data_IF_903883519178
#
_entry.id   IF_903883519178
#
_cell.length_a   1.000
_cell.length_b   1.000
_cell.length_c   1.000
_cell.angle_alpha   90.00
_cell.angle_beta   90.00
_cell.angle_gamma   90.00
#
_symmetry.space_group_name_H-M   'P 1'
#
loop_
_entity.id
_entity.type
_entity.pdbx_description
1 polymer ?
#
# COMPACT_ATOMS: atom_id res chain seq x y z
N UNK A 1 1.66 2.52 -1.02
CA UNK A 1 2.21 1.15 0.23
C UNK A 1 3.30 2.21 1.29
N UNK A 2 2.79 2.01 2.59
CA UNK A 2 3.72 2.51 3.39
C UNK A 2 3.26 1.53 4.48
N UNK A 3 4.33 0.47 5.18
CA UNK A 3 3.93 0.05 6.48
C UNK A 3 4.14 0.58 7.52
N UNK A 4 2.58 0.34 8.82
CA UNK A 4 2.84 -0.02 9.94
C UNK A 4 2.68 1.69 10.97
N UNK A 5 2.93 2.85 10.94
CA UNK A 5 2.80 3.74 11.78
C UNK A 5 1.32 3.79 12.71
N UNK A 6 0.40 3.33 11.72
CA UNK A 6 -1.20 3.38 11.99
C UNK A 6 -1.39 2.08 12.53
N UNK A 7 -0.75 1.06 12.15
CA UNK A 7 -1.40 -0.03 12.81
C UNK A 7 -0.88 -0.44 14.17
N UNK A 8 0.49 0.05 14.80
CA UNK A 8 0.33 0.35 16.45
C UNK A 8 -0.46 0.93 17.18
N UNK A 9 -1.06 2.43 16.12
CA UNK A 9 -2.27 3.18 16.98
C UNK A 9 -3.55 2.84 17.07
N UNK A 10 -4.00 1.78 15.88
CA UNK A 10 -5.03 0.82 15.62
C UNK A 10 -5.15 -0.50 16.94
N UNK A 11 -4.07 -0.94 16.84
CA UNK A 11 -3.44 -2.22 17.96
C UNK A 11 -3.98 -1.45 19.24
N UNK A 12 -3.07 -0.12 19.62
CA UNK A 12 -4.00 0.51 21.22
C UNK A 12 -4.77 1.33 21.02
N UNK A 13 -5.37 0.78 20.27
CA UNK A 13 -7.06 1.43 20.53
C UNK A 13 -8.17 0.96 20.16
N UNK A 14 -7.96 -0.72 20.11
CA UNK A 14 -8.99 -1.69 19.72
C UNK A 14 -10.37 -2.00 20.68
N UNK A 15 -9.45 -1.65 21.79
CA UNK A 15 -10.40 -1.40 23.26
C UNK A 15 -11.51 -0.57 23.12
N UNK A 16 -11.48 0.72 22.50
CA UNK A 16 -11.95 1.65 22.27
C UNK A 16 -12.86 1.95 21.00
N UNK A 17 -12.29 1.65 20.23
CA UNK A 17 -13.09 1.62 18.53
C UNK A 17 -12.75 0.57 17.72
N UNK A 18 -13.77 0.20 16.83
CA UNK A 18 -13.75 -0.53 15.75
C UNK A 18 -13.41 -0.31 14.69
N UNK A 19 -12.70 -0.69 13.66
CA UNK A 19 -11.79 -0.31 13.05
C UNK A 19 -11.91 -0.98 11.31
N UNK A 20 -12.66 -0.14 10.35
CA UNK A 20 -12.28 -0.65 9.13
C UNK A 20 -11.81 0.06 8.47
N UNK A 21 -10.95 -0.67 7.25
CA UNK A 21 -9.77 -0.36 6.87
C UNK A 21 -10.28 -0.64 5.40
N UNK A 22 -10.42 0.46 5.01
CA UNK A 22 -10.41 0.41 2.92
C UNK A 22 -8.82 0.89 2.29
N UNK A 23 -8.50 0.79 1.35
CA UNK A 23 -7.27 0.83 0.77
C UNK A 23 -8.08 1.74 -0.95
N UNK A 24 -7.07 2.63 -0.74
CA UNK A 24 -7.62 3.40 -2.57
C UNK A 24 -6.22 3.55 -3.07
N UNK A 25 -5.96 2.98 -4.24
CA UNK A 25 -5.44 3.31 -5.37
C UNK A 25 -5.09 4.99 -5.87
N UNK A 26 -3.25 5.01 -5.43
CA UNK A 26 -2.55 5.63 -5.80
C UNK A 26 -1.24 5.34 -6.80
N UNK A 27 -0.93 6.07 -7.95
CA UNK A 27 0.35 5.39 -8.93
C UNK A 27 1.03 6.54 -8.68
N UNK A 28 2.18 6.39 -8.54
CA UNK A 28 2.92 7.32 -8.11
C UNK A 28 3.62 7.75 -9.71
N UNK A 29 3.76 6.88 -10.73
CA UNK A 29 4.23 7.11 -11.69
C UNK A 29 3.43 6.39 -12.98
N UNK A 30 2.60 6.68 -13.28
CA UNK A 30 1.26 5.78 -14.43
C UNK A 30 2.37 5.27 -16.18
N UNK A 31 3.42 6.23 -16.22
CA UNK A 31 4.51 5.96 -17.13
C UNK A 31 5.63 4.23 -17.00
N UNK A 32 5.34 3.95 -15.90
CA UNK A 32 6.64 3.38 -15.14
C UNK A 32 6.13 2.28 -16.51
N UNK A 33 7.29 1.17 -16.53
CA UNK A 33 7.81 0.40 -17.33
C UNK A 33 6.99 -1.24 -16.95
N UNK A 34 5.77 -1.81 -17.54
CA UNK A 34 5.11 -3.37 -16.99
C UNK A 34 5.95 -3.90 -16.74
N UNK A 35 7.42 -3.86 -17.53
CA UNK A 35 8.77 -5.29 -17.38
C UNK A 35 9.08 -5.09 -16.00
N UNK A 36 9.31 -3.93 -15.48
CA UNK A 36 9.78 -3.57 -14.28
C UNK A 36 11.53 -2.49 -14.52
N UNK A 37 11.96 -2.06 -13.42
CA UNK A 37 13.01 -1.77 -13.72
C UNK A 37 14.24 -1.92 -12.45
N UNK A 38 15.10 -2.02 -12.40
CA UNK A 38 15.86 -2.40 -11.12
C UNK A 38 15.92 -1.20 -9.88
N UNK A 39 15.43 -1.34 -8.79
CA UNK A 39 14.88 -0.70 -8.50
C UNK A 39 15.97 -0.05 -7.10
N UNK A 40 17.33 -0.24 -7.04
CA UNK A 40 18.50 0.48 -6.44
C UNK A 40 18.85 1.64 -7.75
N UNK A 41 18.94 0.54 -9.30
CA UNK A 41 19.18 1.84 -10.41
C UNK A 41 18.10 3.05 -10.19
N UNK A 42 16.67 2.71 -10.47
CA UNK A 42 15.83 3.86 -10.18
C UNK A 42 15.94 4.85 -9.24
N UNK A 43 16.18 4.39 -7.97
CA UNK A 43 16.47 5.21 -6.88
C UNK A 43 17.41 5.70 -6.94
N UNK A 44 18.43 5.54 -7.39
CA UNK A 44 20.18 6.14 -7.73
C UNK A 44 19.53 7.68 -8.85
N UNK A 45 19.35 6.94 -9.64
CA UNK A 45 18.58 7.77 -11.21
C UNK A 45 17.68 9.12 -9.97
N UNK A 46 16.98 8.79 -9.60
CA UNK A 46 15.91 9.69 -8.53
C UNK A 46 15.59 10.69 -8.17
N UNK A 47 17.10 10.33 -6.67
CA UNK A 47 17.49 10.60 -5.65
C UNK A 47 18.92 11.02 -5.63
N UNK A 48 20.00 10.66 -6.73
CA UNK A 48 21.23 10.64 -6.83
C UNK A 48 21.73 10.14 -5.76
N UNK A 49 22.74 10.68 -4.84
CA UNK A 49 23.51 10.06 -3.55
C UNK A 49 22.93 10.38 -2.28
N UNK A 50 21.75 11.21 -2.84
CA UNK A 50 20.55 10.85 -1.35
C UNK A 50 20.04 9.39 -0.85
N UNK A 51 19.82 8.72 -2.02
CA UNK A 51 18.85 7.54 -1.87
C UNK A 51 19.72 6.58 -0.96
N UNK A 52 21.14 6.53 -1.15
CA UNK A 52 21.84 5.54 0.33
C UNK A 52 20.99 6.15 1.45
N UNK A 53 21.21 7.85 1.92
CA UNK A 53 20.34 7.87 3.16
C UNK A 53 19.05 7.88 3.36
N UNK A 54 18.52 7.92 2.39
CA UNK A 54 17.12 7.23 2.11
C UNK A 54 16.68 5.94 2.75
N UNK A 55 17.62 5.12 1.79
CA UNK A 55 17.51 3.71 2.12
C UNK A 55 18.26 3.26 3.40
N UNK A 56 19.17 3.97 4.10
CA UNK A 56 19.46 3.75 5.31
C UNK A 56 18.50 4.16 6.37
N UNK A 57 18.06 5.03 6.41
CA UNK A 57 16.82 5.62 7.19
C UNK A 57 15.57 4.83 7.17
N UNK A 58 15.16 3.94 5.89
CA UNK A 58 14.29 3.49 5.70
C UNK A 58 14.29 1.65 6.38
N UNK A 59 15.50 0.91 6.36
CA UNK A 59 16.13 -0.11 6.67
C UNK A 59 16.16 -0.10 8.32
N UNK A 60 16.50 1.19 8.75
CA UNK A 60 16.14 1.36 10.43
C UNK A 60 14.88 1.61 10.97
N UNK A 61 14.32 2.35 10.00
CA UNK A 61 12.31 1.64 10.24
C UNK A 61 11.83 -0.08 10.16
N UNK A 62 12.74 -0.26 9.24
CA UNK A 62 11.83 -1.56 9.00
C UNK A 62 12.48 -2.36 10.24
N UNK A 63 13.96 -2.42 10.65
CA UNK A 63 14.16 -3.20 11.62
C UNK A 63 13.47 -2.73 13.16
N UNK A 64 13.50 -1.31 13.21
CA UNK A 64 12.35 -0.72 14.89
C UNK A 64 10.81 -1.87 14.58
N UNK A 65 10.38 -2.66 13.93
CA UNK A 65 9.39 -3.50 13.30
C UNK A 65 9.95 -4.97 13.28
N UNK A 66 11.00 -5.31 13.40
CA UNK A 66 11.49 -6.68 13.16
C UNK A 66 11.48 -6.93 11.82
N UNK A 67 11.72 -6.39 11.12
CA UNK A 67 12.02 -6.26 9.50
C UNK A 67 12.90 -6.30 8.98
N UNK A 68 13.45 -6.52 8.10
CA UNK A 68 15.19 -6.63 7.27
C UNK A 68 14.28 -5.88 5.61
N UNK A 69 14.40 -4.51 5.85
CA UNK A 69 14.22 -3.56 4.06
C UNK A 69 15.23 -4.43 3.49
N UNK A 70 14.86 -4.70 2.26
CA UNK A 70 15.29 -5.09 0.82
C UNK A 70 14.83 -4.21 -0.41
N UNK A 71 16.12 -3.45 -0.80
CA UNK A 71 16.02 -2.49 -1.86
C UNK A 71 16.38 -2.90 -3.11
N UNK A 72 16.80 -4.59 -2.72
CA UNK A 72 16.65 -5.42 -4.26
C UNK A 72 15.55 -5.55 -5.43
N UNK A 73 15.76 -6.39 -6.45
CA UNK A 73 14.28 -6.44 -6.74
C UNK A 73 14.13 -5.61 -8.25
N UNK A 74 12.90 -5.54 -8.33
CA UNK A 74 12.61 -5.10 -9.42
C UNK A 74 11.18 -3.23 -8.82
N UNK A 75 10.99 -1.98 -9.39
CA UNK A 75 10.19 -1.26 -9.02
C UNK A 75 9.49 -0.98 -10.72
N UNK A 76 8.14 -0.37 -10.75
CA UNK A 76 7.85 -0.31 -11.97
C UNK A 76 6.39 0.13 -12.12
N UNK A 77 5.47 -0.55 -12.72
CA UNK A 77 4.11 -0.24 -13.02
C UNK A 77 3.20 -0.95 -11.87
N UNK A 78 2.49 -0.32 -11.02
CA UNK A 78 1.85 -0.72 -9.66
C UNK A 78 0.03 -1.22 -10.41
N UNK A 79 0.14 -0.77 -11.64
CA UNK A 79 -1.55 -1.14 -11.88
C UNK A 79 -2.46 -2.24 -11.36
N UNK A 80 -1.65 -3.69 -12.12
CA UNK A 80 -1.78 -5.00 -11.50
C UNK A 80 -2.30 -5.34 -10.34
N UNK A 81 -1.18 -4.89 -9.32
CA UNK A 81 -1.28 -4.79 -8.35
C UNK A 81 -2.44 -3.78 -7.75
N UNK A 82 -2.93 -2.56 -8.27
CA UNK A 82 -4.14 -2.10 -7.66
C UNK A 82 -5.56 -2.74 -8.18
N UNK A 83 -6.03 -3.41 -9.33
CA UNK A 83 -6.55 -4.06 -9.85
C UNK A 83 -7.22 -5.30 -8.67
N UNK A 84 -6.20 -5.98 -8.47
CA UNK A 84 -6.28 -6.92 -7.50
C UNK A 84 -6.83 -7.22 -6.29
N UNK A 85 -6.47 -5.73 -5.72
CA UNK A 85 -6.33 -5.04 -4.12
C UNK A 85 -7.87 -4.26 -4.34
N UNK A 86 -8.14 -3.94 -5.11
CA UNK A 86 -9.64 -3.50 -5.62
C UNK A 86 -10.67 -4.73 -5.65
N UNK A 87 -10.02 -5.56 -6.51
CA UNK A 87 -10.91 -6.93 -6.31
C UNK A 87 -11.52 -7.93 -5.00
N UNK A 88 -10.32 -7.84 -3.82
CA UNK A 88 -9.66 -8.26 -2.74
C UNK A 88 -11.11 -7.63 -1.90
N UNK A 89 -11.42 -6.35 -2.57
CA UNK A 89 -12.19 -5.25 -1.43
C UNK A 89 -13.56 -5.74 -1.84
N UNK A 90 -13.87 -5.74 -2.82
CA UNK A 90 -15.40 -6.49 -3.01
C UNK A 90 -15.43 -7.90 -2.49
N UNK A 91 -14.51 -8.86 -2.17
CA UNK A 91 -14.99 -9.89 -1.27
C UNK A 91 -15.02 -9.65 -0.25
N UNK A 92 -13.93 -9.03 0.87
CA UNK A 92 -14.02 -8.59 1.91
C UNK A 92 -13.21 -7.19 2.39
N UNK A 93 -12.71 -6.35 3.44
CA UNK A 93 -11.91 -5.60 4.08
C UNK A 93 -10.81 -5.76 4.50
N UNK A 94 -11.00 -6.92 5.35
CA UNK A 94 -10.23 -8.25 6.15
C UNK A 94 -9.00 -8.33 4.83
N UNK A 95 -9.66 -8.90 4.24
CA UNK A 95 -9.21 -9.85 2.80
C UNK A 95 -8.01 -8.93 2.21
N UNK A 96 -8.98 -7.35 1.59
CA UNK A 96 -8.33 -6.52 0.88
C UNK A 96 -6.81 -5.80 2.03
N UNK A 97 -7.50 -5.75 3.06
CA UNK A 97 -5.95 -5.39 4.10
C UNK A 97 -4.53 -6.47 4.26
N UNK A 98 -5.57 -7.44 4.29
CA UNK A 98 -4.17 -8.88 4.34
C UNK A 98 -3.48 -8.94 2.86
N UNK A 99 -4.21 -8.50 1.97
CA UNK A 99 -3.47 -8.94 0.67
C UNK A 99 -2.45 -7.60 0.37
N UNK A 100 -2.64 -6.35 0.89
CA UNK A 100 -1.86 -5.31 0.64
C UNK A 100 -1.06 -5.44 1.73
N UNK A 101 -0.87 -5.87 2.88
CA UNK A 101 -0.07 -6.36 3.47
C UNK A 101 1.09 -7.43 3.30
N UNK A 102 0.68 -8.45 2.47
CA UNK A 102 1.57 -9.03 1.71
C UNK A 102 2.65 -8.57 0.63
N UNK A 103 2.03 -7.89 -0.11
CA UNK A 103 2.44 -7.32 -1.05
C UNK A 103 3.35 -6.71 -0.62
N UNK A 104 3.31 -5.77 0.50
CA UNK A 104 4.23 -4.74 0.77
C UNK A 104 5.27 -5.42 1.54
N UNK A 105 5.30 -6.59 2.76
CA UNK A 105 6.09 -7.56 2.95
C UNK A 105 7.06 -7.89 1.19
N UNK A 106 6.07 -8.63 0.70
CA UNK A 106 7.36 -9.41 -0.41
C UNK A 106 8.18 -7.74 -1.34
N UNK A 107 7.39 -6.61 -1.29
CA UNK A 107 8.28 -6.02 -2.36
C UNK A 107 9.38 -5.00 -1.18
N UNK A 108 8.74 -4.88 -0.43
CA UNK A 108 10.24 -4.37 0.64
C UNK A 108 10.88 -4.78 1.43
N UNK A 109 10.47 -6.33 1.65
CA UNK A 109 11.68 -7.33 2.22
C UNK A 109 11.69 -8.42 1.77
N UNK A 110 11.40 -8.83 0.44
CA UNK A 110 12.15 -10.14 -0.13
C UNK A 110 12.30 -9.77 -1.52
N UNK A 111 12.26 -8.48 -2.05
CA UNK A 111 12.31 -8.14 -3.17
C UNK A 111 11.55 -8.49 -4.80
N UNK A 112 10.37 -8.68 -4.16
CA UNK A 112 9.52 -9.23 -5.19
C UNK A 112 8.91 -8.12 -5.52
N UNK A 113 8.23 -8.32 -7.10
CA UNK A 113 8.07 -7.10 -7.60
C UNK A 113 6.58 -7.24 -8.25
N UNK A 114 6.14 -6.26 -7.66
CA UNK A 114 4.11 -5.64 -7.34
C UNK A 114 3.57 -5.99 -8.92
N UNK A 115 4.15 -5.20 -10.00
CA UNK A 115 3.67 -5.74 -11.78
C UNK A 115 3.80 -7.17 -11.64
N UNK A 116 4.61 -8.35 -11.08
CA UNK A 116 4.72 -9.68 -11.31
C UNK A 116 3.42 -10.52 -11.16
N UNK A 117 2.65 -11.17 -12.29
CA UNK A 117 1.37 -11.56 -11.62
C UNK A 117 1.55 -13.05 -11.31
N UNK A 118 2.60 -13.78 -11.16
CA UNK A 118 2.70 -14.71 -10.31
C UNK A 118 2.82 -14.52 -8.73
N UNK A 119 3.74 -13.83 -8.54
CA UNK A 119 3.38 -13.09 -7.00
C UNK A 119 2.13 -12.72 -6.24
N UNK A 120 1.89 -11.72 -7.59
CA UNK A 120 0.32 -11.46 -7.26
C UNK A 120 -0.78 -12.57 -6.79
N UNK A 121 -0.73 -13.35 -7.41
CA UNK A 121 -1.58 -14.53 -7.66
C UNK A 121 -0.90 -15.57 -6.21
N UNK A 122 -0.17 -15.56 -5.92
CA UNK A 122 0.75 -16.50 -4.42
C UNK A 122 0.39 -15.46 -3.37
N UNK A 123 0.72 -14.43 -3.48
CA UNK A 123 0.06 -13.34 -2.33
C UNK A 123 -2.18 -13.67 -2.21
N UNK A 124 -2.48 -13.29 -3.29
CA UNK A 124 -3.90 -13.59 -2.95
C UNK A 124 -4.50 -14.56 -2.93
N UNK A 125 -3.68 -15.69 -3.32
CA UNK A 125 -4.18 -16.90 -2.63
C UNK A 125 -3.79 -17.13 -1.05
N UNK A 126 -2.72 -16.63 -0.95
CA UNK A 126 -2.45 -16.77 0.80
C UNK A 126 -3.30 -16.15 1.60
N UNK A 127 -3.71 -15.00 1.36
CA UNK A 127 -4.91 -14.41 1.90
C UNK A 127 -6.23 -14.71 1.77
N UNK A 128 -6.57 -15.79 0.83
CA UNK A 128 -7.69 -16.69 0.83
C UNK A 128 -8.72 -15.85 -0.54
N UNK A 129 -8.27 -14.88 -1.45
CA UNK A 129 -8.85 -14.12 -2.47
C UNK A 129 -8.75 -15.59 -3.66
N UNK A 130 -10.80 -15.53 -3.89
CA UNK A 130 -10.88 -16.57 -4.91
C UNK A 130 -11.04 -15.87 -6.19
N UNK A 131 -10.95 -16.67 -7.22
CA UNK A 131 -11.15 -16.51 -8.63
C UNK A 131 -10.02 -15.33 -9.18
N UNK A 132 -8.67 -15.00 -8.18
CA UNK A 132 -7.76 -13.88 -8.55
C UNK A 132 -7.35 -14.48 -10.25
N UNK A 133 -6.99 -15.58 -10.51
CA UNK A 133 -6.50 -15.87 -11.70
C UNK A 133 -7.35 -15.43 -12.70
N UNK A 134 -8.37 -15.79 -12.81
CA UNK A 134 -9.81 -15.68 -13.79
C UNK A 134 -9.79 -14.33 -13.86
N UNK A 135 -10.13 -13.63 -12.77
CA UNK A 135 -10.03 -11.76 -13.20
C UNK A 135 -9.01 -11.38 -13.76
N UNK A 136 -7.39 -11.69 -13.28
CA UNK A 136 -6.11 -11.34 -13.95
C UNK A 136 -6.34 -11.56 -15.65
N UNK A 137 -7.05 -12.50 -16.03
CA UNK A 137 -7.32 -13.37 -17.43
C UNK A 137 -7.68 -12.44 -18.20
N UNK A 138 -8.17 -11.52 -17.86
CA UNK A 138 -8.59 -10.43 -18.88
C UNK A 138 -7.94 -9.29 -18.44
N UNK A 139 -7.32 -8.36 -19.31
CA UNK A 139 -6.04 -7.41 -18.80
C UNK A 139 -7.56 -5.79 -18.53
N UNK A 140 -8.53 -5.76 -18.86
CA UNK A 140 -9.39 -5.19 -18.47
C UNK A 140 -9.99 -5.05 -17.70
N UNK A 141 -10.25 -6.20 -16.77
CA UNK A 141 -11.27 -6.15 -15.59
C UNK A 141 -10.69 -5.69 -14.01
N UNK A 142 -11.50 -4.72 -13.06
CA UNK A 142 -10.66 -3.82 -12.66
C UNK A 142 -10.23 -2.35 -13.05
N UNK A 143 -9.87 -2.37 -14.48
CA UNK A 143 -9.12 -0.90 -14.91
C UNK A 143 -10.34 0.13 -14.85
N UNK A 144 -11.90 0.02 -15.14
CA UNK A 144 -12.69 1.26 -14.97
C UNK A 144 -12.88 1.72 -13.26
N UNK A 145 -12.54 1.03 -12.58
CA UNK A 145 -13.07 0.93 -10.65
C UNK A 145 -11.91 0.98 -10.10
N UNK A 146 -10.53 0.59 -10.37
CA UNK A 146 -9.46 1.56 -10.24
C UNK A 146 -9.52 3.03 -10.86
N UNK A 147 -9.51 3.06 -12.05
CA UNK A 147 -9.64 4.45 -12.27
C UNK A 147 -10.46 5.78 -11.98
N UNK A 148 -11.43 5.01 -11.79
CA UNK A 148 -12.41 5.90 -10.68
C UNK A 148 -12.29 6.25 -9.32
N UNK A 149 -11.42 5.20 -8.63
CA UNK A 149 -10.87 5.34 -7.51
C UNK A 149 -10.04 6.40 -7.28
N UNK A 150 -8.63 6.18 -8.50
CA UNK A 150 -7.86 7.22 -8.54
C UNK A 150 -8.30 8.70 -8.82
N UNK A 151 -9.30 9.04 -9.80
CA UNK A 151 -10.30 10.33 -9.78
C UNK A 151 -10.87 10.55 -8.54
N UNK A 152 -11.60 9.68 -8.08
CA UNK A 152 -12.57 10.27 -6.43
C UNK A 152 -11.20 10.35 -5.20
N UNK A 153 -10.11 9.73 -5.18
CA UNK A 153 -9.53 9.48 -3.67
C UNK A 153 -7.93 10.38 -4.04
N UNK A 154 -7.80 10.12 -5.17
CA UNK A 154 -5.91 10.37 -5.28
C UNK A 154 -5.81 12.10 -6.45
N UNK A 155 -7.50 12.18 -6.74
CA UNK A 155 -7.13 13.53 -7.52
C UNK A 155 -6.52 14.99 -6.65
N UNK A 156 -6.46 14.79 -4.99
CA UNK A 156 -6.54 15.92 -4.60
C UNK A 156 -5.00 15.82 -3.55
N UNK A 157 -4.43 14.78 -3.87
CA UNK A 157 -3.15 14.33 -2.95
C UNK A 157 -1.96 13.98 -3.95
N UNK A 158 -1.07 15.00 -3.31
CA UNK A 158 0.48 15.15 -4.13
C UNK A 158 1.29 13.90 -3.92
N UNK A 159 0.64 13.28 -2.63
CA UNK A 159 2.23 12.07 -1.98
C UNK A 159 1.08 10.79 -1.10
N UNK A 160 1.53 9.67 -0.83
CA UNK A 160 1.50 8.78 -0.03
C UNK A 160 2.08 8.47 1.25
N UNK A 161 1.67 8.23 2.47
CA UNK A 161 0.63 7.49 2.76
C UNK A 161 -0.30 8.75 2.64
N UNK A 162 -1.40 8.59 2.55
CA UNK A 162 -2.36 9.75 2.88
C UNK A 162 -3.66 8.93 3.37
N UNK A 163 -4.28 9.78 4.69
CA UNK A 163 -5.07 8.87 5.58
C UNK A 163 -6.26 9.65 5.78
N UNK A 164 -7.88 9.28 5.39
CA UNK A 164 -8.80 9.39 5.48
C UNK A 164 -9.68 9.36 6.48
N UNK A 165 -10.21 9.61 7.98
CA UNK A 165 -10.96 8.86 9.03
C UNK A 165 -12.13 9.60 8.84
N UNK A 166 -12.92 8.51 9.05
CA UNK A 166 -14.26 8.88 8.74
C UNK A 166 -14.79 9.97 7.80
N UNK A 167 -14.22 9.74 6.60
CA UNK A 167 -14.07 11.05 5.70
C UNK A 167 -14.36 12.31 5.64
N UNK A 168 -13.82 12.68 6.88
CA UNK A 168 -13.53 14.39 7.65
C UNK A 168 -12.17 14.62 7.82
N UNK A 169 -11.52 13.24 8.67
CA UNK A 169 -10.13 13.83 9.19
C UNK A 169 -8.97 13.36 8.28
N UNK A 170 -8.63 13.94 7.80
CA UNK A 170 -7.21 13.70 6.53
C UNK A 170 -6.04 13.78 7.29
N UNK A 171 -5.26 12.67 7.21
CA UNK A 171 -3.72 13.32 7.98
C UNK A 171 -2.89 12.69 6.47
N UNK A 172 -1.33 13.62 6.27
CA UNK A 172 -0.39 12.96 5.08
C UNK A 172 0.65 12.95 5.91
N UNK A 173 1.27 11.71 4.80
CA UNK A 173 2.60 11.17 5.56
C UNK A 173 2.78 10.18 6.87
N UNK A 174 3.59 9.62 7.08
CA UNK A 174 4.07 8.61 7.81
C UNK A 174 3.54 9.60 8.91
N UNK A 175 2.67 9.61 9.84
CA UNK A 175 2.85 10.40 11.21
C UNK A 175 3.43 9.28 12.37
N UNK A 176 3.88 10.29 13.22
CA UNK A 176 3.93 9.02 14.56
C UNK A 176 2.43 8.59 15.53
N UNK A 177 2.35 7.36 15.55
CA UNK A 177 0.98 6.61 15.90
C UNK A 177 0.26 7.73 17.34
N UNK A 178 0.91 8.42 18.02
CA UNK A 178 -0.15 9.77 18.96
C UNK A 178 -0.68 10.43 18.23
N UNK A 179 -0.30 10.66 16.68
CA UNK A 179 -1.13 11.93 15.97
C UNK A 179 -2.09 11.04 15.60
N UNK A 180 -2.18 9.82 15.16
CA UNK A 180 -3.52 8.86 14.63
C UNK A 180 -4.64 8.48 16.21
N UNK A 181 -4.03 8.00 17.20
CA UNK A 181 -4.49 8.15 18.13
C UNK A 181 -5.30 9.48 18.30
N UNK A 182 -5.12 10.19 18.22
CA UNK A 182 -5.91 12.17 18.67
C UNK A 182 -6.64 11.90 17.30
N UNK A 183 -6.40 11.59 16.09
CA UNK A 183 -7.43 11.51 15.07
C UNK A 183 -8.70 10.86 15.35
N UNK A 184 -8.61 9.49 15.76
CA UNK A 184 -9.19 8.44 15.90
C UNK A 184 -10.39 8.86 17.33
N UNK A 185 -9.84 9.97 18.92
CA UNK A 185 -10.78 10.41 19.60
C UNK A 185 -11.61 11.31 18.54
N UNK A 186 -10.83 12.36 17.93
CA UNK A 186 -11.53 13.22 17.67
C UNK A 186 -12.88 13.25 16.55
N UNK A 187 -12.15 11.98 15.30
CA UNK A 187 -13.00 11.38 14.37
C UNK A 187 -14.26 10.96 15.22
N UNK A 188 -14.06 10.06 16.59
CA UNK A 188 -14.93 9.57 17.40
C UNK A 188 -16.32 10.48 18.27
N UNK A 189 -15.80 11.88 18.57
CA UNK A 189 -16.43 12.83 19.00
C UNK A 189 -17.56 13.42 17.80
N UNK A 190 -17.23 13.44 16.50
CA UNK A 190 -18.02 13.91 15.80
C UNK A 190 -19.06 13.49 14.84
N UNK A 191 -19.62 12.37 15.60
CA UNK A 191 -20.24 11.03 14.72
C UNK A 191 -21.43 10.98 16.61
#
# INVERSE_FOLDING_TARGET
MHIKPNNKAIASSKDQFDFEIRWHPFILNPSAPTEGVVKEKFYMEKYGPQSLRIEARTAEVFRSLGLDYDVKGLTGNSLEGHRIIDYAGRQALDKQHALVEEICLGYFTKGKYIGDREFLLEAAKKVGIEGAEEFLNDPKNGLQEVYADLEKYSGSISGVPFYVINGKRKLSGSQQPEVFVRAFQDAAKEN
#
